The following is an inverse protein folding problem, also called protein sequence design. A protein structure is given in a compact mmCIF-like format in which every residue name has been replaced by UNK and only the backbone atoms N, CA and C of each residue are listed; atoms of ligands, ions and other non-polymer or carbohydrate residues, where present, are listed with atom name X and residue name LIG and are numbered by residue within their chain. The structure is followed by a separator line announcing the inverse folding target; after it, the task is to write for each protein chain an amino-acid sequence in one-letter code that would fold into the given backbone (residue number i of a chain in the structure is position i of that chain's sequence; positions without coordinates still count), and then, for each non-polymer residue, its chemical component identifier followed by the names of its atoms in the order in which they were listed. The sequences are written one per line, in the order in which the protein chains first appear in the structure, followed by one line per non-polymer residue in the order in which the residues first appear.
data_IF_001452656647
#
_entry.id   IF_001452656647
#
_cell.length_a   1.000
_cell.length_b   1.000
_cell.length_c   1.000
_cell.angle_alpha   90.00
_cell.angle_beta   90.00
_cell.angle_gamma   90.00
#
_symmetry.space_group_name_H-M   'P 1'
#
loop_
_entity.id
_entity.type
_entity.pdbx_description
1 polymer ?
#
# COMPACT_ATOMS: atom_id res chain seq x y z
N UNK A 1 -0.51 2.40 -18.86
CA UNK A 1 -1.85 1.60 -18.71
C UNK A 1 -0.84 0.58 -18.78
N UNK A 2 -0.71 -0.85 -17.62
CA UNK A 2 -0.39 -2.27 -18.17
C UNK A 2 -1.28 -2.86 -19.27
N UNK A 3 -0.65 -3.65 -20.02
CA UNK A 3 -1.28 -4.84 -20.85
C UNK A 3 -2.14 -5.84 -19.85
N UNK A 4 -3.35 -5.50 -20.96
CA UNK A 4 -4.64 -6.56 -19.63
C UNK A 4 -4.22 -7.98 -20.35
N UNK A 5 -3.94 -8.26 -21.39
CA UNK A 5 -3.53 -9.21 -21.65
C UNK A 5 -2.75 -10.16 -21.45
N UNK A 6 -2.08 -9.33 -20.49
CA UNK A 6 -1.12 -10.27 -19.59
C UNK A 6 -1.53 -10.87 -18.41
N UNK A 7 -2.90 -10.84 -17.94
CA UNK A 7 -3.25 -11.69 -16.87
C UNK A 7 -3.53 -13.00 -17.08
N UNK A 8 -4.11 -13.54 -18.19
CA UNK A 8 -4.50 -14.25 -18.54
C UNK A 8 -3.37 -14.79 -18.99
N UNK A 9 -1.80 -14.53 -19.41
CA UNK A 9 -0.91 -15.26 -19.99
C UNK A 9 -0.18 -15.57 -18.26
N UNK A 10 -0.31 -14.46 -17.21
CA UNK A 10 0.07 -15.00 -16.34
C UNK A 10 -0.36 -16.06 -14.93
N UNK A 11 -1.79 -15.86 -15.45
CA UNK A 11 -2.37 -16.91 -14.78
C UNK A 11 -2.48 -18.51 -15.29
N UNK A 12 -2.61 -18.25 -16.10
CA UNK A 12 -1.92 -19.91 -17.26
C UNK A 12 -0.57 -20.50 -16.47
N UNK A 13 0.14 -19.68 -16.36
CA UNK A 13 1.72 -20.10 -16.15
C UNK A 13 1.70 -20.57 -15.13
N UNK A 14 1.11 -19.33 -14.24
CA UNK A 14 0.88 -19.87 -12.64
C UNK A 14 0.20 -21.47 -12.13
N UNK A 15 -0.88 -21.37 -13.13
CA UNK A 15 -1.61 -22.69 -13.09
C UNK A 15 -0.96 -23.76 -13.38
N UNK A 16 -0.17 -23.88 -14.43
CA UNK A 16 0.79 -24.72 -14.58
C UNK A 16 1.23 -25.53 -13.71
N UNK A 17 2.43 -24.26 -13.35
CA UNK A 17 3.64 -24.68 -12.17
C UNK A 17 2.53 -25.18 -10.75
N UNK A 18 2.11 -24.48 -11.00
CA UNK A 18 1.11 -25.23 -9.32
C UNK A 18 0.71 -26.20 -9.37
N UNK A 19 0.59 -26.92 -10.38
CA UNK A 19 -0.62 -28.09 -10.93
C UNK A 19 0.93 -29.15 -11.17
N UNK A 20 1.94 -28.47 -11.30
CA UNK A 20 3.43 -29.81 -11.29
C UNK A 20 3.52 -29.82 -10.24
N UNK A 21 3.53 -29.29 -9.11
CA UNK A 21 3.68 -28.99 -7.55
C UNK A 21 2.94 -29.24 -6.27
N UNK A 22 1.68 -29.49 -6.55
CA UNK A 22 0.33 -29.92 -5.81
C UNK A 22 0.69 -29.81 -4.15
N UNK A 23 2.15 -29.67 -3.79
CA UNK A 23 1.99 -29.99 -2.13
C UNK A 23 2.73 -28.43 -1.58
N UNK A 24 3.14 -27.72 -3.01
CA UNK A 24 3.97 -26.43 -2.47
C UNK A 24 2.73 -25.31 -2.18
N UNK A 25 2.08 -24.83 -1.06
CA UNK A 25 0.64 -23.53 -1.01
C UNK A 25 1.30 -22.34 -2.36
N UNK A 26 0.54 -21.69 -2.29
CA UNK A 26 0.77 -20.21 -3.61
C UNK A 26 1.28 -19.52 -3.03
N UNK A 27 1.95 -19.15 -1.79
CA UNK A 27 2.64 -18.29 -1.14
C UNK A 27 3.74 -18.73 -1.04
N UNK A 28 4.30 -19.94 -1.48
CA UNK A 28 5.26 -20.56 -1.15
C UNK A 28 5.83 -20.45 -2.68
N UNK A 29 5.01 -20.87 -3.40
CA UNK A 29 5.28 -21.02 -5.47
C UNK A 29 5.48 -19.45 -5.28
N UNK A 30 5.30 -18.79 -5.22
CA UNK A 30 5.33 -17.31 -5.82
C UNK A 30 6.96 -16.51 -4.85
N UNK A 31 7.01 -16.54 -3.88
CA UNK A 31 8.53 -16.61 -3.13
C UNK A 31 9.40 -17.12 -3.47
N UNK A 32 9.53 -18.29 -3.76
CA UNK A 32 10.20 -19.13 -4.76
C UNK A 32 10.70 -18.89 -6.39
N UNK A 33 9.82 -18.06 -6.77
CA UNK A 33 9.60 -17.78 -8.43
C UNK A 33 10.43 -16.47 -8.05
N UNK A 34 9.63 -15.77 -7.12
CA UNK A 34 10.36 -14.06 -7.20
C UNK A 34 11.51 -13.92 -6.33
N UNK A 35 12.19 -15.07 -5.62
CA UNK A 35 13.23 -14.90 -4.43
C UNK A 35 13.59 -12.93 -4.32
N UNK A 36 12.60 -12.69 -3.23
CA UNK A 36 12.72 -11.44 -2.80
C UNK A 36 13.80 -11.21 -2.33
N UNK A 37 14.65 -10.16 -1.91
CA UNK A 37 15.62 -10.18 -1.34
C UNK A 37 15.67 -9.78 0.20
N UNK A 38 14.28 -9.80 0.59
CA UNK A 38 14.47 -10.44 2.16
C UNK A 38 13.84 -11.03 2.06
N UNK A 39 13.35 -11.53 3.97
CA UNK A 39 12.23 -12.87 3.96
C UNK A 39 10.91 -12.64 3.94
N UNK A 40 10.10 -12.80 3.57
CA UNK A 40 8.53 -12.75 3.76
C UNK A 40 7.81 -14.06 3.65
N UNK A 41 8.25 -14.11 5.44
CA UNK A 41 7.65 -15.66 6.15
C UNK A 41 5.70 -15.48 6.00
N UNK A 42 5.50 -14.57 5.60
CA UNK A 42 3.94 -14.00 6.29
C UNK A 42 3.23 -14.68 4.56
N UNK A 43 3.55 -14.18 3.92
CA UNK A 43 3.48 -14.61 2.34
C UNK A 43 4.00 -16.44 2.31
N UNK A 44 4.68 -16.45 2.55
CA UNK A 44 5.72 -17.85 2.24
C UNK A 44 5.01 -19.12 3.21
N UNK A 45 4.54 -18.51 4.52
CA UNK A 45 3.46 -19.74 5.45
C UNK A 45 2.27 -20.11 5.17
N UNK A 46 1.80 -18.30 4.28
CA UNK A 46 0.00 -18.56 4.15
C UNK A 46 -0.60 -19.68 4.22
N UNK A 47 -1.60 -20.57 4.30
CA UNK A 47 -2.69 -21.34 3.79
C UNK A 47 -3.11 -21.13 2.90
N UNK A 48 -3.61 -21.88 1.95
CA UNK A 48 -4.35 -21.43 0.21
C UNK A 48 -5.99 -21.34 0.93
N UNK A 49 -6.49 -21.95 2.12
CA UNK A 49 -7.65 -21.73 2.27
C UNK A 49 -7.92 -20.36 3.15
N UNK A 50 -7.12 -20.06 3.78
CA UNK A 50 -6.79 -18.71 4.15
C UNK A 50 -6.49 -17.39 3.03
N UNK A 51 -6.10 -17.69 2.34
CA UNK A 51 -5.72 -16.98 1.17
C UNK A 51 -6.69 -17.00 0.06
N UNK A 52 -8.09 -18.19 -0.10
CA UNK A 52 -8.50 -18.32 -0.84
C UNK A 52 -9.65 -17.14 0.14
N UNK A 53 -9.89 -17.39 0.91
CA UNK A 53 -11.23 -16.68 1.91
C UNK A 53 -10.46 -15.33 2.22
N UNK A 54 -9.31 -15.01 1.88
CA UNK A 54 -8.93 -13.40 1.94
C UNK A 54 -9.84 -12.35 0.72
N UNK A 55 -9.19 -13.25 -0.69
CA UNK A 55 -9.28 -12.98 -1.93
C UNK A 55 -11.19 -12.89 -1.76
N UNK A 56 -11.69 -13.77 -1.78
CA UNK A 56 -13.17 -13.64 -1.58
C UNK A 56 -14.10 -12.05 -0.90
N UNK A 57 -12.92 -12.07 0.05
CA UNK A 57 -13.48 -10.96 0.98
C UNK A 57 -12.39 -9.53 0.78
N UNK A 58 -11.44 -10.06 -0.57
CA UNK A 58 -10.66 -8.78 -0.74
C UNK A 58 -11.59 -7.71 -1.05
N UNK A 59 -11.87 -6.59 -0.87
CA UNK A 59 -12.44 -5.56 -1.07
C UNK A 59 -12.26 -5.16 -2.64
N UNK A 60 -12.73 -5.13 -3.81
CA UNK A 60 -11.96 -4.42 -5.34
C UNK A 60 -11.02 -3.18 -4.59
N UNK A 61 -9.88 -2.74 -5.43
CA UNK A 61 -8.80 -2.42 -4.75
C UNK A 61 -9.51 -0.69 -4.62
N UNK A 62 -9.64 -0.54 -2.85
CA UNK A 62 -10.08 0.26 -2.17
C UNK A 62 -11.12 1.46 -3.22
N UNK A 63 -12.07 0.83 -3.33
CA UNK A 63 -13.60 0.91 -3.76
C UNK A 63 -14.25 1.33 -2.42
N UNK A 64 -14.27 2.54 -1.63
CA UNK A 64 -14.28 3.44 -0.58
C UNK A 64 -13.84 3.24 0.71
N UNK A 65 -12.69 4.34 1.15
CA UNK A 65 -12.03 4.82 1.33
C UNK A 65 -13.26 6.43 1.68
N UNK A 66 -14.07 6.45 0.57
CA UNK A 66 -15.31 7.39 0.28
C UNK A 66 -16.51 7.36 1.13
N UNK A 67 -16.68 6.22 2.32
CA UNK A 67 -17.27 6.36 3.49
C UNK A 67 -17.52 7.45 4.51
N UNK A 68 -16.19 7.68 4.76
CA UNK A 68 -15.94 9.18 5.14
C UNK A 68 -15.41 10.21 4.15
N UNK A 69 -15.72 11.46 4.28
CA UNK A 69 -15.83 12.22 3.71
C UNK A 69 -13.74 12.58 2.94
N UNK A 70 -13.93 11.73 1.80
CA UNK A 70 -12.59 11.97 1.02
C UNK A 70 -12.30 13.42 1.34
N UNK A 71 -10.49 13.44 1.26
CA UNK A 71 -9.99 14.83 0.95
C UNK A 71 -9.25 14.56 -0.72
N UNK A 72 -9.58 15.35 -1.37
CA UNK A 72 -8.91 15.09 -2.92
C UNK A 72 -8.08 16.67 -2.91
N UNK A 73 -6.51 16.19 -3.03
CA UNK A 73 -5.75 16.75 -3.65
C UNK A 73 -5.10 16.98 -4.87
N UNK A 74 -5.66 18.40 -5.60
CA UNK A 74 -5.66 18.68 -6.84
C UNK A 74 -3.67 18.97 -7.28
N UNK A 75 -2.97 17.94 -7.42
CA UNK A 75 -1.72 18.14 -7.85
C UNK A 75 -1.48 18.39 -9.38
N UNK A 76 0.10 19.31 -10.05
CA UNK A 76 0.08 19.27 -11.12
C UNK A 76 0.36 17.83 -11.56
N UNK A 77 1.03 17.28 -13.09
CA UNK A 77 1.43 15.94 -13.50
C UNK A 77 2.97 15.86 -12.70
N UNK A 78 3.85 17.00 -13.26
CA UNK A 78 5.02 16.86 -12.24
C UNK A 78 5.36 16.97 -10.68
N UNK A 79 4.01 17.48 -9.85
CA UNK A 79 4.52 17.56 -8.53
C UNK A 79 3.84 16.18 -7.89
N UNK A 80 2.74 15.38 -8.49
CA UNK A 80 2.26 13.97 -8.62
C UNK A 80 3.32 13.11 -8.81
N UNK A 81 4.38 13.03 -9.75
CA UNK A 81 5.41 12.30 -9.81
C UNK A 81 6.68 12.62 -8.87
N UNK A 82 6.86 13.81 -8.59
CA UNK A 82 7.72 14.11 -7.36
C UNK A 82 7.15 13.11 -6.44
N UNK A 83 6.14 13.62 -6.15
CA UNK A 83 5.32 13.19 -4.47
C UNK A 83 5.32 11.88 -4.55
N UNK A 84 5.30 11.01 -5.87
CA UNK A 84 5.11 9.44 -5.98
C UNK A 84 6.42 8.86 -5.81
N UNK A 85 7.80 9.18 -6.58
CA UNK A 85 9.09 9.15 -5.94
C UNK A 85 9.69 9.17 -4.79
N UNK A 86 9.58 10.24 -3.98
CA UNK A 86 9.12 10.40 -2.55
C UNK A 86 9.31 9.59 -1.98
N UNK A 87 7.53 9.75 -1.74
CA UNK A 87 6.97 8.37 -1.10
C UNK A 87 6.82 6.93 -1.44
N UNK A 88 7.39 6.69 -2.93
CA UNK A 88 7.67 5.31 -2.98
C UNK A 88 8.79 4.38 -1.94
N UNK A 89 10.29 5.24 -1.98
CA UNK A 89 11.14 5.16 -1.45
C UNK A 89 11.27 4.99 -0.01
N UNK A 90 10.13 5.05 0.65
CA UNK A 90 9.30 4.35 1.74
C UNK A 90 9.36 2.58 1.95
N UNK A 91 9.18 1.99 0.68
CA UNK A 91 8.73 0.89 0.75
C UNK A 91 10.26 0.12 0.52
N UNK A 92 11.27 0.56 0.11
CA UNK A 92 12.44 0.09 -0.01
C UNK A 92 13.82 0.35 0.82
N UNK A 93 13.39 1.71 2.26
CA UNK A 93 14.60 2.07 2.62
C UNK A 93 13.51 2.32 4.57
N UNK A 94 12.05 2.09 4.58
CA UNK A 94 10.98 2.60 5.60
C UNK A 94 11.97 3.98 6.49
N UNK A 95 12.36 5.06 5.43
CA UNK A 95 12.53 6.38 5.46
C UNK A 95 12.36 7.56 4.70
N UNK A 96 12.17 8.53 4.96
CA UNK A 96 12.14 9.58 3.97
C UNK A 96 12.36 10.76 4.58
N UNK A 97 14.10 10.72 3.92
CA UNK A 97 14.84 11.75 3.69
C UNK A 97 14.56 12.64 2.75
N UNK A 98 14.91 14.03 2.46
CA UNK A 98 14.81 15.09 1.31
C UNK A 98 16.22 14.83 0.33
N UNK A 99 15.79 14.12 -1.02
CA UNK A 99 17.24 14.05 -1.64
C UNK A 99 17.07 15.34 -2.89
N UNK A 100 16.09 15.74 -3.19
CA UNK A 100 15.84 16.92 -4.17
C UNK A 100 14.99 18.05 -3.38
N UNK A 101 15.35 19.37 -4.15
CA UNK A 101 14.89 20.43 -3.08
C UNK A 101 13.03 20.67 -4.05
N UNK A 102 12.98 19.87 -5.09
CA UNK A 102 11.52 19.61 -5.89
C UNK A 102 10.96 18.69 -4.78
N UNK A 103 11.46 18.06 -4.25
CA UNK A 103 10.78 16.92 -3.08
C UNK A 103 10.28 18.01 -1.86
N UNK A 104 11.01 19.05 -1.19
CA UNK A 104 10.46 20.12 -0.56
C UNK A 104 9.20 21.20 -0.98
N UNK A 105 9.50 21.96 -2.01
CA UNK A 105 8.43 22.50 -2.77
C UNK A 105 7.20 21.96 -2.90
N UNK A 106 7.37 20.43 -3.37
CA UNK A 106 6.14 19.61 -3.51
C UNK A 106 5.46 19.27 -2.30
N UNK A 107 5.85 18.94 -1.09
CA UNK A 107 5.77 18.71 0.49
C UNK A 107 5.09 19.52 0.83
N UNK A 108 5.85 21.43 0.76
CA UNK A 108 5.39 22.64 1.15
C UNK A 108 3.88 22.87 0.50
N UNK A 109 3.46 22.40 -0.97
CA UNK A 109 2.13 22.75 -1.26
C UNK A 109 0.95 21.90 -0.97
N UNK A 110 1.90 20.62 -0.68
CA UNK A 110 0.40 19.19 -0.10
C UNK A 110 0.38 19.91 1.65
N UNK A 111 1.23 20.56 2.09
CA UNK A 111 1.00 20.76 3.23
C UNK A 111 -0.59 21.81 3.44
N UNK A 112 0.30 23.27 2.36
CA UNK A 112 -0.89 24.18 2.28
C UNK A 112 -2.16 23.51 1.55
N UNK A 113 -2.21 22.73 0.76
CA UNK A 113 -3.10 21.78 0.04
C UNK A 113 -4.06 21.27 1.55
N UNK A 114 -3.51 20.60 2.23
CA UNK A 114 -4.57 20.12 3.79
C UNK A 114 -4.97 20.78 4.54
N UNK A 115 -3.45 22.30 4.78
CA UNK A 115 -4.48 22.84 5.75
C UNK A 115 -5.70 23.88 5.27
N UNK A 116 -5.82 23.71 4.06
CA UNK A 116 -6.95 24.61 3.68
C UNK A 116 -8.36 23.42 3.71
N UNK A 117 -7.67 21.99 3.97
CA UNK A 117 -9.43 21.45 3.41
C UNK A 117 -9.25 20.64 5.35
N UNK A 118 -8.38 20.93 5.76
CA UNK A 118 -8.30 20.49 7.44
C UNK A 118 -8.40 21.53 8.20
N UNK A 119 -9.51 21.80 8.46
CA UNK A 119 -9.25 23.43 9.01
C UNK A 119 -9.25 23.13 10.75
N UNK A 120 -9.24 21.96 11.40
CA UNK A 120 -8.83 21.20 12.34
C UNK A 120 -7.83 21.46 13.00
N UNK A 121 -6.89 21.32 11.64
CA UNK A 121 -4.56 21.71 11.96
C UNK A 121 -5.05 23.18 12.81
N UNK A 122 -5.70 23.99 13.16
CA UNK A 122 -5.96 25.17 13.40
C UNK A 122 -6.10 25.25 15.06
N UNK A 123 -7.03 24.41 15.28
CA UNK A 123 -7.36 24.15 16.65
C UNK A 123 -6.70 23.82 17.90
N UNK A 124 -6.44 24.43 19.27
CA UNK A 124 -5.84 23.86 19.59
C UNK A 124 -5.63 22.80 20.55
N UNK A 125 -6.82 21.72 20.38
CA UNK A 125 -7.14 20.83 20.27
C UNK A 125 -6.65 19.29 19.74
N UNK A 126 -5.42 20.16 18.17
CA UNK A 126 -5.00 19.41 17.14
C UNK A 126 -4.28 18.40 17.64
N UNK A 127 -3.65 18.27 18.82
CA UNK A 127 -3.02 16.77 19.30
C UNK A 127 -3.47 16.04 19.59
N UNK A 128 -4.76 16.19 20.18
CA UNK A 128 -5.73 14.64 20.68
C UNK A 128 -6.69 14.21 19.66
N UNK A 129 -6.93 15.23 18.38
CA UNK A 129 -7.82 14.84 16.87
C UNK A 129 -6.60 14.04 16.03
N UNK A 130 -5.73 14.45 16.36
CA UNK A 130 -4.06 13.70 15.70
C UNK A 130 -3.96 12.19 16.49
N UNK A 131 -4.04 12.06 17.66
CA UNK A 131 -3.41 10.98 18.42
C UNK A 131 -5.24 10.01 18.11
N UNK A 132 -6.35 10.78 17.93
CA UNK A 132 -7.83 9.46 17.49
C UNK A 132 -7.03 8.92 16.29
N UNK A 133 -6.89 9.76 14.98
CA UNK A 133 -7.32 10.19 13.94
C UNK A 133 -5.96 8.46 13.98
N UNK A 134 -4.77 8.55 14.41
CA UNK A 134 -4.07 7.40 14.45
C UNK A 134 -4.70 6.75 15.34
N UNK A 135 -5.12 6.21 16.10
CA UNK A 135 -6.10 5.09 16.21
C UNK A 135 -7.01 4.54 15.16
N UNK A 136 -7.40 5.50 14.74
CA UNK A 136 -8.62 5.08 13.78
C UNK A 136 -7.74 4.13 12.32
N UNK A 137 -6.65 4.85 12.39
CA UNK A 137 -5.53 4.35 10.86
C UNK A 137 -4.91 3.09 11.59
N UNK A 138 -5.07 2.59 12.12
CA UNK A 138 -4.32 1.58 12.82
C UNK A 138 -3.86 0.44 11.86
N UNK A 139 -2.41 0.33 11.79
CA UNK A 139 -2.22 -0.64 10.86
C UNK A 139 -3.02 -1.85 10.67
N UNK A 140 -3.24 -2.43 9.43
CA UNK A 140 -3.60 -3.74 9.45
C UNK A 140 -2.95 -4.93 10.61
N UNK A 141 -3.71 -4.93 11.76
CA UNK A 141 -3.14 -5.42 12.95
C UNK A 141 -2.85 -7.19 12.62
N UNK A 142 -1.96 -7.31 11.86
CA UNK A 142 -0.66 -8.83 11.78
C UNK A 142 0.43 -8.68 12.59
N UNK A 143 -0.02 -7.68 13.76
CA UNK A 143 1.84 -7.99 14.30
C UNK A 143 0.71 -8.17 15.73
N UNK A 144 0.31 -9.81 16.26
CA UNK A 144 -0.34 -10.18 17.36
C UNK A 144 0.77 -11.47 16.56
N UNK A 145 1.51 -12.06 16.99
CA UNK A 145 1.53 -13.62 17.57
C UNK A 145 3.09 -13.92 18.14
N UNK A 146 3.44 -14.36 19.59
CA UNK A 146 4.80 -14.05 20.05
C UNK A 146 6.07 -14.93 19.87
#
# INVERSE_FOLDING_TARGET
MRDPTRLDRMIERLRELWHAQPDMRLGQLLVNVIRPGEPCPRIFYAEDTDTETKLAKYPEPVADRTTGSGISLELTRSEALVLFEFVNRFTDTEQLTIEHPAETRVLWSVCGLLEKQLVELFDPARVELVAQARATVQPDTSEELP
#
